data_IF_570952851967
#
_entry.id   IF_570952851967
#
_cell.length_a   1.000
_cell.length_b   1.000
_cell.length_c   1.000
_cell.angle_alpha   90.00
_cell.angle_beta   90.00
_cell.angle_gamma   90.00
#
_symmetry.space_group_name_H-M   'P 1'
#
loop_
_entity.id
_entity.type
_entity.pdbx_description
1 polymer ?
#
# COMPACT_ATOMS: atom_id res chain seq x y z
N UNK A 1 7.06 21.35 12.81
CA UNK A 1 6.34 20.56 13.26
C UNK A 1 5.96 19.31 12.94
N UNK A 2 6.68 18.48 13.55
CA UNK A 2 7.37 16.93 13.28
C UNK A 2 6.68 16.39 14.49
N UNK A 3 5.95 15.29 13.31
CA UNK A 3 5.20 14.54 13.74
C UNK A 3 5.65 13.17 12.67
N UNK A 4 5.99 11.96 12.73
CA UNK A 4 6.51 10.94 13.81
C UNK A 4 7.48 10.30 13.41
N UNK A 5 8.99 9.88 14.32
CA UNK A 5 9.53 8.79 14.81
C UNK A 5 9.30 8.35 16.21
N UNK A 6 9.19 7.07 15.96
CA UNK A 6 8.41 6.41 17.66
C UNK A 6 8.83 5.02 17.75
N UNK A 7 10.08 4.77 17.45
CA UNK A 7 10.51 3.23 18.21
C UNK A 7 10.17 3.51 19.98
N UNK A 8 9.51 2.59 19.87
CA UNK A 8 8.88 2.23 21.26
C UNK A 8 8.90 0.61 21.71
N UNK A 9 10.24 0.13 21.61
CA UNK A 9 10.07 -1.14 22.88
C UNK A 9 8.87 -1.46 23.56
N UNK A 10 7.91 -2.17 22.76
CA UNK A 10 6.64 -2.45 23.49
C UNK A 10 7.04 -4.45 24.26
N UNK A 11 7.12 -4.41 25.68
CA UNK A 11 7.20 -5.51 26.09
C UNK A 11 6.43 -6.42 25.78
N UNK A 12 6.67 -7.79 26.22
CA UNK A 12 6.69 -9.09 25.82
C UNK A 12 5.65 -9.73 26.34
N UNK A 13 4.20 -9.13 25.81
CA UNK A 13 2.98 -9.87 26.48
C UNK A 13 2.35 -10.28 25.08
N UNK A 14 1.85 -11.87 25.31
CA UNK A 14 1.85 -13.26 24.76
C UNK A 14 0.22 -12.31 23.12
N UNK A 15 0.75 -11.96 22.10
CA UNK A 15 -0.08 -11.56 20.92
C UNK A 15 0.69 -11.32 19.62
N UNK A 16 1.50 -12.78 19.55
CA UNK A 16 2.39 -12.32 17.86
C UNK A 16 1.19 -12.28 16.75
N UNK A 17 -0.28 -12.60 17.01
CA UNK A 17 -0.79 -12.08 15.95
C UNK A 17 -1.54 -10.83 15.08
N UNK A 18 -1.32 -10.28 15.86
CA UNK A 18 -2.05 -8.71 15.53
C UNK A 18 -1.14 -7.88 14.41
N UNK A 19 0.43 -7.74 15.01
CA UNK A 19 1.24 -6.54 14.71
C UNK A 19 1.55 -6.24 13.32
N UNK A 20 1.52 -7.23 11.84
CA UNK A 20 1.16 -7.00 10.84
C UNK A 20 0.05 -6.99 9.94
N UNK A 21 -1.55 -6.78 10.84
CA UNK A 21 -2.14 -6.84 9.76
C UNK A 21 -3.29 -5.93 9.38
N UNK A 22 -2.53 -4.65 9.58
CA UNK A 22 -3.05 -3.43 9.23
C UNK A 22 -2.10 -2.76 7.47
N UNK A 23 -2.87 -2.06 6.91
CA UNK A 23 -2.06 -1.21 5.62
C UNK A 23 -1.56 -1.81 4.31
N UNK A 24 -2.37 -3.10 4.27
CA UNK A 24 -2.17 -4.73 3.46
C UNK A 24 -0.33 -4.95 3.95
N UNK A 25 0.04 -5.18 5.26
CA UNK A 25 1.50 -5.97 5.48
C UNK A 25 1.15 -7.08 5.97
N UNK A 26 -0.54 -7.86 5.45
CA UNK A 26 -0.62 -9.10 5.93
C UNK A 26 0.33 -9.60 5.03
N UNK A 27 0.85 -11.10 6.16
CA UNK A 27 1.33 -12.31 5.23
C UNK A 27 0.84 -13.24 4.69
N UNK A 28 -0.99 -12.84 4.62
CA UNK A 28 -1.77 -14.17 4.44
C UNK A 28 -1.69 -13.77 2.70
N UNK A 29 -2.02 -15.46 1.98
CA UNK A 29 -1.85 -15.49 1.01
C UNK A 29 -3.35 -14.75 0.42
N UNK A 30 -3.47 -14.18 -0.41
CA UNK A 30 -4.22 -13.45 -1.60
C UNK A 30 -4.55 -14.10 -3.08
N UNK A 31 -5.28 -15.55 -2.84
CA UNK A 31 -5.48 -16.25 -3.72
C UNK A 31 -7.21 -17.02 -3.15
N UNK A 32 -8.25 -17.17 -4.15
CA UNK A 32 -7.83 -16.02 -5.29
C UNK A 32 -7.95 -14.52 -5.03
N UNK A 33 -7.24 -14.05 -6.30
CA UNK A 33 -7.33 -12.71 -6.42
C UNK A 33 -8.80 -12.20 -7.05
N UNK A 34 -9.79 -11.17 -5.65
CA UNK A 34 -11.18 -11.17 -6.29
C UNK A 34 -11.24 -10.12 -7.37
N UNK A 35 -12.20 -10.50 -8.25
CA UNK A 35 -12.34 -9.47 -9.77
C UNK A 35 -12.42 -7.96 -9.39
N UNK A 36 -13.30 -7.92 -8.26
CA UNK A 36 -13.14 -6.29 -8.45
C UNK A 36 -12.10 -5.64 -7.61
N UNK A 37 -10.92 -6.41 -7.10
CA UNK A 37 -9.67 -6.06 -6.96
C UNK A 37 -8.52 -5.78 -7.75
N UNK A 38 -8.73 -4.14 -8.88
CA UNK A 38 -8.47 -3.82 -9.71
C UNK A 38 -7.27 -3.71 -10.31
N UNK A 39 -6.56 -3.23 -9.13
CA UNK A 39 -4.82 -2.89 -9.62
C UNK A 39 -4.01 -4.30 -8.74
N UNK A 40 -3.08 -4.03 -9.10
CA UNK A 40 -1.99 -5.54 -8.54
C UNK A 40 -0.64 -4.69 -8.26
N UNK A 41 -0.11 -5.35 -7.08
CA UNK A 41 1.77 -5.39 -6.54
C UNK A 41 2.44 -4.93 -7.77
N UNK A 42 3.52 -4.02 -7.52
CA UNK A 42 4.39 -3.47 -8.89
C UNK A 42 3.70 -2.60 -9.64
N UNK A 43 2.84 -2.07 -9.51
CA UNK A 43 1.58 -1.13 -10.52
C UNK A 43 2.21 0.21 -10.15
N UNK A 44 2.54 1.22 -11.24
CA UNK A 44 2.92 2.58 -10.94
C UNK A 44 1.21 3.36 -10.86
N UNK A 45 1.12 4.04 -9.96
CA UNK A 45 0.46 5.12 -10.33
C UNK A 45 0.39 6.63 -9.65
N UNK A 46 -0.71 7.19 -10.16
CA UNK A 46 -0.83 8.97 -9.40
C UNK A 46 -1.66 9.06 -8.77
N UNK A 47 -1.69 9.35 -7.36
CA UNK A 47 -2.94 9.47 -6.91
C UNK A 47 -3.84 10.75 -7.12
N UNK A 48 -5.17 10.74 -7.59
CA UNK A 48 -5.83 11.18 -8.46
C UNK A 48 -6.01 12.92 -7.72
N UNK A 49 -6.06 12.75 -6.52
CA UNK A 49 -6.36 14.31 -5.75
C UNK A 49 -4.90 15.13 -5.43
N UNK A 50 -4.31 14.04 -5.21
CA UNK A 50 -3.15 14.92 -4.81
C UNK A 50 -1.35 14.96 -5.58
N UNK A 51 -1.80 14.13 -6.89
CA UNK A 51 -0.79 14.57 -8.08
C UNK A 51 0.32 13.62 -7.46
N UNK A 52 0.53 12.82 -6.66
CA UNK A 52 2.05 12.06 -6.47
C UNK A 52 1.81 10.87 -7.27
N UNK A 53 3.13 10.57 -7.37
CA UNK A 53 2.90 8.51 -8.06
C UNK A 53 3.46 7.81 -7.19
N UNK A 54 3.41 6.40 -7.36
CA UNK A 54 3.95 5.76 -6.65
C UNK A 54 4.00 4.06 -6.89
N UNK A 55 4.44 3.38 -6.09
CA UNK A 55 4.58 1.61 -6.44
C UNK A 55 3.11 1.03 -5.74
N UNK A 56 2.18 0.18 -6.03
CA UNK A 56 1.50 -0.41 -5.42
C UNK A 56 2.23 -1.80 -4.08
N UNK A 57 2.67 -1.65 -3.45
CA UNK A 57 3.30 -2.86 -2.55
C UNK A 57 2.31 -3.71 -1.79
N UNK A 58 1.30 -3.58 -1.42
CA UNK A 58 0.50 -4.52 -1.46
C UNK A 58 -1.44 -3.98 -1.38
N UNK A 59 -2.29 -4.96 -1.42
CA UNK A 59 -3.53 -4.42 -1.29
C UNK A 59 -4.55 -5.49 -0.28
N UNK A 60 -5.67 -4.77 0.32
CA UNK A 60 -6.60 -5.37 1.56
C UNK A 60 -7.81 -5.35 0.50
N UNK A 61 -8.65 -6.10 0.46
CA UNK A 61 -10.30 -6.21 -0.44
C UNK A 61 -11.37 -5.16 0.46
N UNK A 62 -10.76 -4.79 1.86
CA UNK A 62 -11.51 -3.88 2.82
C UNK A 62 -10.59 -3.49 3.12
N UNK A 63 -10.61 -2.14 3.75
CA UNK A 63 -9.82 -1.01 4.15
C UNK A 63 -9.20 -1.63 5.89
N UNK A 64 -8.36 -2.15 6.00
CA UNK A 64 -8.02 -3.04 7.15
C UNK A 64 -6.71 -1.84 7.98
N UNK A 65 -7.20 -1.18 8.69
CA UNK A 65 -6.49 -0.04 9.49
C UNK A 65 -7.20 0.07 10.61
N UNK A 66 -6.29 0.77 11.77
CA UNK A 66 -6.90 0.85 12.88
C UNK A 66 -8.27 1.58 13.04
N UNK A 67 -9.47 1.38 14.22
CA UNK A 67 -10.85 1.65 13.92
C UNK A 67 -10.70 3.76 13.69
N UNK A 68 -9.89 3.92 14.91
CA UNK A 68 -9.41 5.27 15.03
C UNK A 68 -8.64 5.95 13.77
N UNK A 69 -7.99 4.79 13.01
CA UNK A 69 -7.17 6.07 11.90
C UNK A 69 -8.21 6.20 11.08
N UNK A 70 -9.17 5.51 10.89
CA UNK A 70 -10.21 4.97 9.48
C UNK A 70 -11.41 6.59 10.08
N UNK A 71 -12.04 6.57 11.43
CA UNK A 71 -12.62 7.89 11.69
C UNK A 71 -11.43 8.91 11.02
N UNK A 72 -10.64 8.98 11.41
CA UNK A 72 -9.80 10.24 10.97
C UNK A 72 -9.41 10.69 9.72
N UNK A 73 -9.37 9.45 8.77
CA UNK A 73 -9.24 9.27 7.52
C UNK A 73 -10.72 9.63 6.85
N UNK A 74 -11.42 9.01 7.14
CA UNK A 74 -12.61 9.18 6.24
C UNK A 74 -13.95 10.29 6.86
N UNK A 75 -14.69 11.36 6.27
CA UNK A 75 -15.61 11.89 7.03
C UNK A 75 -16.70 11.16 6.98
N UNK A 76 -17.75 11.00 8.13
CA UNK A 76 -18.93 10.30 8.55
C UNK A 76 -19.80 10.62 6.58
N UNK A 77 -19.58 11.53 5.51
CA UNK A 77 -19.90 11.33 4.39
C UNK A 77 -19.39 10.25 3.01
N UNK A 78 -18.21 9.51 3.73
CA UNK A 78 -17.65 9.10 3.11
C UNK A 78 -16.89 7.45 3.75
N UNK A 79 -17.40 6.68 4.60
CA UNK A 79 -17.75 5.67 5.48
C UNK A 79 -17.48 4.72 4.21
N UNK A 80 -18.00 4.69 3.79
CA UNK A 80 -18.69 3.38 2.69
C UNK A 80 -17.09 3.04 2.11
N UNK A 81 -16.47 4.47 1.80
CA UNK A 81 -15.15 3.86 1.07
C UNK A 81 -14.40 2.82 2.39
N UNK A 82 -14.40 2.81 3.28
CA UNK A 82 -13.63 1.76 4.20
C UNK A 82 -13.93 0.02 3.65
N UNK A 83 -15.34 -0.16 3.03
CA UNK A 83 -15.86 -1.38 2.09
C UNK A 83 -15.21 -1.55 1.08
N UNK A 84 -14.02 -0.74 0.06
CA UNK A 84 -13.65 -0.81 -0.99
C UNK A 84 -12.14 -1.66 -1.02
N UNK A 85 -11.73 -2.01 -2.07
CA UNK A 85 -10.43 -2.52 -1.89
C UNK A 85 -9.45 -0.74 -1.64
N UNK A 86 -8.27 -1.08 -0.85
CA UNK A 86 -7.23 -0.55 -0.58
C UNK A 86 -5.95 -0.65 -0.60
N UNK A 87 -5.10 0.25 -0.78
CA UNK A 87 -3.49 -0.04 -1.18
C UNK A 87 -2.76 0.31 -0.82
N UNK A 88 -1.72 0.10 0.10
CA UNK A 88 -0.37 0.36 0.23
C UNK A 88 0.73 0.72 -0.93
N UNK A 89 1.04 2.27 -0.86
CA UNK A 89 2.10 2.73 -2.13
C UNK A 89 3.14 3.13 -1.08
N UNK A 90 4.16 2.73 -1.87
CA UNK A 90 5.79 3.51 -1.79
C UNK A 90 5.71 4.87 -2.73
N UNK A 91 5.49 6.49 -2.09
CA UNK A 91 5.41 7.40 -2.82
C UNK A 91 6.49 7.63 -3.27
N UNK A 92 6.84 7.88 -4.32
CA UNK A 92 7.96 8.36 -5.27
C UNK A 92 8.75 9.42 -4.62
N UNK A 93 10.02 9.77 -4.16
CA UNK A 93 10.56 10.40 -3.60
C UNK A 93 10.71 12.10 -4.18
N UNK A 94 10.76 11.83 -5.46
CA UNK A 94 11.24 12.97 -6.32
C UNK A 94 9.83 13.82 -5.94
N UNK A 95 8.82 13.79 -5.72
CA UNK A 95 7.68 14.03 -5.81
C UNK A 95 7.49 15.48 -4.52
N UNK A 96 8.69 15.00 -3.78
CA UNK A 96 8.55 15.64 -2.47
C UNK A 96 7.54 16.02 -1.42
N UNK A 97 6.70 15.03 -1.51
CA UNK A 97 5.41 14.65 -0.64
C UNK A 97 5.08 14.93 0.94
N UNK A 98 6.12 14.65 1.13
CA UNK A 98 6.64 14.38 2.50
C UNK A 98 6.58 13.19 3.23
N UNK A 99 5.71 12.84 2.65
CA UNK A 99 5.48 10.71 3.58
C UNK A 99 6.10 10.12 2.88
N UNK A 100 7.03 9.28 2.86
CA UNK A 100 7.28 7.67 2.56
C UNK A 100 6.16 6.89 1.77
N UNK A 101 5.15 6.28 2.55
CA UNK A 101 4.34 5.69 2.32
C UNK A 101 2.48 6.16 2.38
N UNK A 102 1.72 5.66 1.23
CA UNK A 102 0.57 6.27 1.71
C UNK A 102 -0.55 4.86 1.89
N UNK A 103 -1.78 4.55 2.27
CA UNK A 103 -2.77 4.01 2.23
C UNK A 103 -3.78 4.55 1.66
N UNK A 104 -4.24 4.42 0.82
CA UNK A 104 -5.56 4.94 -0.20
C UNK A 104 -6.17 3.92 -0.77
N UNK A 105 -7.64 4.56 -0.90
CA UNK A 105 -9.12 3.33 -1.54
C UNK A 105 -8.76 3.57 -2.84
N UNK A 106 -9.00 2.35 -3.75
CA UNK A 106 -9.06 2.06 -5.23
C UNK A 106 -9.38 3.14 -5.55
N UNK A 107 -10.61 3.84 -5.06
CA UNK A 107 -11.21 5.18 -6.34
C UNK A 107 -9.88 6.16 -6.51
N UNK A 108 -9.18 6.65 -5.60
CA UNK A 108 -7.89 7.55 -5.73
C UNK A 108 -6.80 6.63 -6.31
N UNK A 109 -7.10 6.41 -6.87
CA UNK A 109 -5.84 5.85 -7.51
C UNK A 109 -5.94 5.95 -9.78
N UNK A 110 -5.21 6.27 -10.41
CA UNK A 110 -4.87 6.34 -11.91
C UNK A 110 -3.48 5.63 -11.92
N UNK A 111 -3.88 4.29 -12.59
CA UNK A 111 -2.71 3.93 -13.69
C UNK A 111 -1.98 4.63 -14.44
N UNK A 112 -0.90 4.56 -14.47
CA UNK A 112 0.12 5.07 -15.48
C UNK A 112 1.30 3.74 -16.26
N UNK A 113 0.83 4.19 -17.41
CA UNK A 113 1.96 3.58 -18.06
C UNK A 113 3.47 4.16 -18.65
N UNK A 114 4.28 3.31 -18.75
CA UNK A 114 5.91 3.85 -19.49
C UNK A 114 6.65 4.11 -18.12
N UNK A 115 7.73 4.03 -18.23
CA UNK A 115 9.19 4.09 -17.51
C UNK A 115 9.46 5.58 -16.15
N UNK A 116 8.46 5.23 -15.59
CA UNK A 116 8.17 6.27 -14.36
C UNK A 116 9.32 5.66 -13.16
N UNK A 117 10.54 5.72 -13.36
CA UNK A 117 10.74 5.06 -12.12
C UNK A 117 11.23 5.55 -10.79
N UNK A 118 10.24 5.01 -9.89
CA UNK A 118 10.19 5.49 -8.30
C UNK A 118 11.05 5.37 -7.54
N UNK A 119 11.95 6.26 -7.29
CA UNK A 119 12.62 6.34 -6.17
C UNK A 119 11.98 6.59 -4.60
N UNK A 120 12.15 5.13 -3.87
CA UNK A 120 12.24 5.40 -2.91
C UNK A 120 13.28 3.60 -2.23
N UNK A 121 13.71 4.58 -0.61
CA UNK A 121 14.54 3.27 -0.11
C UNK A 121 14.38 1.52 -0.33
N UNK A 122 12.88 1.51 0.30
CA UNK A 122 12.26 -0.05 0.37
C UNK A 122 12.26 -0.63 -0.96
N UNK A 123 12.66 0.33 -2.52
CA UNK A 123 11.95 -0.19 -3.36
C UNK A 123 12.68 -1.82 -4.10
N UNK A 124 13.80 -1.94 -3.05
CA UNK A 124 14.44 -3.47 -3.35
C UNK A 124 14.06 -4.08 -2.43
N UNK A 125 13.46 -4.02 -1.14
CA UNK A 125 12.79 -5.33 -0.56
C UNK A 125 11.61 -5.58 -0.91
N UNK A 126 10.86 -5.13 -1.91
CA UNK A 126 9.86 -5.37 -2.64
C UNK A 126 9.77 -5.85 -4.09
N UNK A 127 10.75 -5.07 -4.86
CA UNK A 127 11.14 -5.86 -6.16
C UNK A 127 12.29 -5.65 -6.55
N UNK A 128 12.82 -6.58 -7.65
CA UNK A 128 13.95 -6.86 -8.27
C UNK A 128 14.03 -6.03 -9.65
N UNK A 129 13.45 -5.92 -10.30
CA UNK A 129 13.67 -4.96 -11.34
C UNK A 129 12.35 -4.79 -11.99
N UNK A 130 12.03 -4.04 -13.18
CA UNK A 130 10.61 -3.38 -14.01
C UNK A 130 10.68 -4.34 -15.34
N UNK A 131 9.43 -5.14 -15.76
CA UNK A 131 9.22 -5.47 -16.81
C UNK A 131 8.62 -4.62 -18.09
N UNK A 132 8.78 -3.20 -17.63
CA UNK A 132 8.14 -2.53 -18.79
C UNK A 132 6.36 -2.09 -18.81
N UNK A 133 5.72 -2.87 -17.67
CA UNK A 133 4.50 -2.79 -17.65
C UNK A 133 4.38 -2.35 -16.26
N UNK A 134 5.30 -3.18 -15.26
CA UNK A 134 5.20 -3.00 -13.63
C UNK A 134 6.06 -3.60 -12.77
N UNK A 135 6.40 -3.37 -11.71
CA UNK A 135 7.78 -3.64 -11.12
C UNK A 135 7.65 -5.46 -10.50
N UNK A 136 8.73 -5.91 -10.96
CA UNK A 136 8.68 -7.72 -10.73
C UNK A 136 8.90 -7.67 -9.36
N UNK A 137 8.13 -8.33 -8.53
CA UNK A 137 7.71 -8.81 -7.53
C UNK A 137 9.05 -9.63 -6.61
N UNK A 138 9.37 -9.63 -4.89
CA UNK A 138 10.64 -10.10 -4.87
C UNK A 138 9.66 -12.17 -4.78
N UNK A 139 10.21 -12.85 -4.46
CA UNK A 139 9.81 -14.00 -4.19
C UNK A 139 9.01 -14.22 -3.18
N UNK A 140 9.05 -13.19 -1.70
CA UNK A 140 8.57 -13.15 -0.74
C UNK A 140 7.18 -12.42 -0.77
N UNK A 141 6.96 -11.48 -1.74
CA UNK A 141 6.08 -10.61 -2.30
C UNK A 141 5.09 -11.69 -3.16
N UNK A 142 5.84 -12.38 -3.71
CA UNK A 142 5.04 -13.24 -5.03
C UNK A 142 4.19 -14.04 -4.15
N UNK A 143 5.04 -14.85 -3.68
CA UNK A 143 4.27 -15.75 -2.59
C UNK A 143 2.72 -15.46 -2.02
N UNK A 144 2.78 -13.94 -1.37
CA UNK A 144 1.48 -13.47 -1.05
C UNK A 144 0.65 -13.09 -1.54
N UNK A 145 1.13 -12.30 -2.76
CA UNK A 145 0.01 -12.14 -4.14
C UNK A 145 0.76 -12.80 -5.39
N UNK A 146 0.20 -14.19 -5.43
CA UNK A 146 0.34 -15.26 -6.21
C UNK A 146 -0.37 -14.50 -7.90
N UNK A 147 -1.45 -14.32 -8.00
CA UNK A 147 -2.11 -13.97 -8.53
C UNK A 147 -1.62 -12.53 -9.67
N UNK A 148 -1.06 -11.80 -8.93
CA UNK A 148 -0.66 -10.33 -9.36
C UNK A 148 0.40 -10.08 -10.52
#
# INVERSE_FOLDING_TARGET
>A
RNWYYGEKKTKIGDNEGETHSYFAESTHVHSPKPEYVRFSVGQVIVHKRLGYSGVIVGWDVTAKAPEEWLQHRYPPAKQDLKDTPHYRILINKVNGFGKSTAYIPEEEITLIMGLQVVHHPDMKNYFSGYSGSKYIMQPWLKRIYPHD
#
